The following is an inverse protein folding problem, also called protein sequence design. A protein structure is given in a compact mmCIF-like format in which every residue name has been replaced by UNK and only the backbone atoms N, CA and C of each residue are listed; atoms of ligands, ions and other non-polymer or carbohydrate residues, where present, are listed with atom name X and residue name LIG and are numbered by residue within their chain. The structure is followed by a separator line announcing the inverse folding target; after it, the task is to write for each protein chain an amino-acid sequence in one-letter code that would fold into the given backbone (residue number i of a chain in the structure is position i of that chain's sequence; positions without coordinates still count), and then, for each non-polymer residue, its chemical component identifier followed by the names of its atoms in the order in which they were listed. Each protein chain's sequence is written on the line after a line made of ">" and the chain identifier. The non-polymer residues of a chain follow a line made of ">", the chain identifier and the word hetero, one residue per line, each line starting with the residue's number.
data_IF_532198473689
#
_entry.id   IF_532198473689
#
_cell.length_a   1.000
_cell.length_b   1.000
_cell.length_c   1.000
_cell.angle_alpha   90.00
_cell.angle_beta   90.00
_cell.angle_gamma   90.00
#
_symmetry.space_group_name_H-M   'P 1'
#
loop_
_entity.id
_entity.type
_entity.pdbx_description
1 polymer ?
#
# COMPACT_ATOMS: atom_id res chain seq x y z
N UNK A 1 -6.66 2.20 -4.17
CA UNK A 1 -6.30 0.49 -4.62
C UNK A 1 -7.27 -0.09 -5.55
N UNK A 2 -6.58 -0.83 -6.35
CA UNK A 2 -7.21 -1.73 -6.98
C UNK A 2 -6.31 -3.08 -7.30
N UNK A 3 -6.87 -4.26 -7.12
CA UNK A 3 -6.67 -5.32 -7.34
C UNK A 3 -6.64 -6.06 -8.99
N UNK A 4 -5.10 -5.80 -9.79
CA UNK A 4 -4.64 -5.78 -10.65
C UNK A 4 -4.10 -7.53 -11.50
N UNK A 5 -5.48 -8.00 -11.28
CA UNK A 5 -5.66 -9.77 -11.89
C UNK A 5 -4.90 -10.27 -12.61
N UNK A 6 -4.93 -9.58 -13.86
CA UNK A 6 -4.21 -9.97 -15.37
C UNK A 6 -2.36 -9.84 -14.64
N UNK A 7 -2.24 -9.16 -14.25
CA UNK A 7 -0.68 -8.81 -13.68
C UNK A 7 -0.35 -9.44 -12.03
N UNK A 8 -1.24 -10.47 -11.65
CA UNK A 8 -1.11 -10.45 -10.02
C UNK A 8 -0.93 -9.38 -8.98
N UNK A 9 -1.08 -7.96 -9.06
CA UNK A 9 -0.68 -7.09 -8.49
C UNK A 9 -1.88 -6.45 -7.63
N UNK A 10 -1.77 -5.96 -6.44
CA UNK A 10 -2.58 -5.09 -5.81
C UNK A 10 -1.91 -3.85 -5.76
N UNK A 11 -2.43 -3.37 -6.39
CA UNK A 11 -2.13 -1.54 -6.84
C UNK A 11 -2.40 -0.75 -5.96
N UNK A 12 -1.56 0.39 -4.75
CA UNK A 12 -1.83 1.66 -4.64
C UNK A 12 -1.92 2.72 -5.14
N UNK A 13 -2.92 3.16 -5.85
CA UNK A 13 -2.34 4.40 -7.06
C UNK A 13 -2.07 5.82 -5.93
N UNK A 14 -2.31 6.28 -4.97
CA UNK A 14 -2.46 6.91 -3.86
C UNK A 14 -2.78 6.66 -2.24
N UNK A 15 -2.34 7.13 -1.11
CA UNK A 15 -2.88 6.88 0.19
C UNK A 15 -2.65 8.23 0.64
N UNK A 16 -3.51 8.63 1.48
CA UNK A 16 -3.43 9.89 1.91
C UNK A 16 -3.92 9.66 3.78
N UNK A 17 -2.97 10.42 4.88
CA UNK A 17 -3.38 10.39 6.20
C UNK A 17 -4.71 11.37 6.29
N UNK A 18 -5.16 11.03 7.43
CA UNK A 18 -6.21 11.09 8.50
C UNK A 18 -5.88 12.42 8.62
N UNK A 19 -6.51 13.86 9.56
CA UNK A 19 -5.88 14.54 9.87
C UNK A 19 -5.56 14.41 11.64
N UNK A 20 -3.97 14.24 12.12
CA UNK A 20 -3.90 13.52 13.21
C UNK A 20 -3.38 12.05 13.21
N UNK A 21 -3.38 11.52 11.88
CA UNK A 21 -2.40 9.82 11.90
C UNK A 21 -1.46 9.92 12.87
N UNK A 22 -0.80 9.20 13.07
CA UNK A 22 0.36 8.77 13.36
C UNK A 22 1.33 8.35 12.58
N UNK A 23 2.65 8.87 13.25
CA UNK A 23 3.98 9.03 12.28
C UNK A 23 3.58 6.73 11.94
N UNK A 24 3.59 6.17 12.71
CA UNK A 24 3.59 4.89 12.10
C UNK A 24 2.55 4.29 11.20
N UNK A 25 1.70 5.19 11.00
CA UNK A 25 0.08 5.01 9.93
C UNK A 25 0.74 4.26 8.73
N UNK A 26 2.10 4.91 8.17
CA UNK A 26 2.57 4.48 6.47
C UNK A 26 2.74 2.59 7.05
N UNK A 27 3.32 2.07 8.13
CA UNK A 27 3.80 0.76 8.42
C UNK A 27 2.62 -0.12 8.70
N UNK A 28 1.66 0.45 9.98
CA UNK A 28 0.84 -0.22 9.75
C UNK A 28 -0.19 -0.41 8.66
N UNK A 29 0.01 0.20 7.92
CA UNK A 29 -1.14 0.52 6.74
C UNK A 29 -0.97 -0.54 5.41
N UNK A 30 0.90 -0.56 5.52
CA UNK A 30 1.51 -1.46 4.67
C UNK A 30 1.51 -3.00 4.93
N UNK A 31 1.04 -3.23 6.13
CA UNK A 31 0.62 -4.72 6.83
C UNK A 31 -0.39 -5.39 6.38
N UNK A 32 -1.33 -4.24 6.59
CA UNK A 32 -3.00 -4.45 6.50
C UNK A 32 -2.74 -4.39 4.73
N UNK A 33 -2.40 -3.69 4.29
CA UNK A 33 -2.38 -4.19 2.08
C UNK A 33 -1.46 -5.64 2.17
N UNK A 34 -0.77 -6.24 2.92
CA UNK A 34 0.13 -7.51 2.95
C UNK A 34 -1.06 -8.39 3.10
N UNK A 35 -1.89 -8.25 4.16
CA UNK A 35 -2.89 -9.03 4.43
C UNK A 35 -4.21 -9.21 3.49
N UNK A 36 -4.29 -8.14 2.96
CA UNK A 36 -5.20 -8.00 1.59
C UNK A 36 -4.84 -8.55 0.67
N UNK A 37 -3.74 -8.21 0.06
CA UNK A 37 -2.90 -9.10 -1.01
C UNK A 37 -3.15 -10.52 -1.32
N UNK A 38 -2.50 -11.09 0.62
CA UNK A 38 -2.78 -12.42 0.57
C UNK A 38 -4.06 -13.13 0.39
N UNK A 39 -5.21 -12.35 0.95
CA UNK A 39 -6.39 -12.86 0.86
C UNK A 39 -7.15 -12.70 -0.83
N UNK A 40 -6.69 -12.04 -1.65
CA UNK A 40 -6.93 -12.18 -2.67
C UNK A 40 -6.02 -12.57 -3.85
N UNK A 41 -5.07 -13.41 -2.79
CA UNK A 41 -4.28 -14.44 -3.79
C UNK A 41 -3.61 -13.61 -4.86
N UNK A 42 -3.00 -12.30 -4.73
CA UNK A 42 -1.79 -11.58 -5.07
C UNK A 42 -0.47 -11.82 -5.03
N UNK A 43 0.37 -11.71 -6.07
CA UNK A 43 1.79 -11.77 -5.62
C UNK A 43 2.56 -10.45 -5.40
N UNK A 44 2.31 -9.54 -5.64
CA UNK A 44 3.06 -8.35 -5.25
C UNK A 44 2.09 -7.08 -4.88
N UNK A 45 2.75 -6.06 -4.04
CA UNK A 45 2.09 -5.07 -4.35
C UNK A 45 2.73 -3.79 -4.54
N UNK A 46 2.35 -2.93 -5.47
CA UNK A 46 2.85 -1.64 -6.37
C UNK A 46 2.57 -0.73 -5.77
N UNK A 47 3.37 0.58 -5.52
CA UNK A 47 3.08 1.75 -4.71
C UNK A 47 3.11 2.50 -5.80
N UNK A 48 2.37 3.67 -5.86
CA UNK A 48 2.75 4.89 -6.73
C UNK A 48 2.68 5.93 -5.45
N UNK A 49 4.20 6.76 -5.09
CA UNK A 49 4.11 7.67 -4.55
C UNK A 49 3.33 9.21 -4.40
N UNK A 50 2.30 8.55 -4.04
CA UNK A 50 1.17 9.76 -4.56
C UNK A 50 0.41 10.07 -3.14
N UNK A 51 -0.20 10.86 -2.81
CA UNK A 51 -0.68 11.47 -1.12
C UNK A 51 0.80 11.73 -0.33
N UNK A 52 0.28 11.78 0.93
CA UNK A 52 1.04 12.28 2.11
C UNK A 52 1.77 10.76 2.63
N UNK A 53 1.47 10.11 2.72
CA UNK A 53 1.46 8.28 2.78
C UNK A 53 2.54 7.23 1.90
N UNK A 54 2.01 7.86 0.57
CA UNK A 54 2.51 7.36 -0.85
C UNK A 54 3.81 7.15 -0.74
N UNK A 55 4.73 8.11 -0.28
CA UNK A 55 6.50 7.62 -0.05
C UNK A 55 6.54 7.04 0.35
N UNK A 56 6.63 6.89 1.80
CA UNK A 56 6.77 6.08 3.01
C UNK A 56 6.17 4.83 2.42
N UNK A 57 5.09 4.71 2.31
CA UNK A 57 4.72 3.00 1.60
C UNK A 57 5.47 2.48 0.49
N UNK A 58 5.85 3.46 -0.50
CA UNK A 58 6.55 2.98 -1.64
C UNK A 58 8.37 2.59 -0.99
N UNK A 59 8.98 3.13 -0.66
CA UNK A 59 10.07 2.89 0.51
C UNK A 59 9.80 1.62 1.51
N UNK A 60 8.70 1.37 2.11
CA UNK A 60 8.76 0.55 2.70
C UNK A 60 8.62 -1.39 2.06
N UNK A 61 8.09 -0.66 0.59
CA UNK A 61 7.55 -1.60 -0.59
C UNK A 61 8.84 -2.53 -1.42
N UNK A 62 9.87 -1.23 -1.04
CA UNK A 62 11.21 -1.80 -1.81
C UNK A 62 12.13 -2.09 -0.61
N UNK A 63 12.03 -2.16 0.24
CA UNK A 63 12.89 -2.47 1.80
C UNK A 63 12.65 -4.44 2.11
#
# INVERSE_FOLDING_TARGET
>A
LRADRPASILRVHAAYAEAGAPPETAAQLFEELKQTQGWLGLEAIEVTPAGDLGPALADIAVS
#
